data_IF_849178662919
#
_entry.id   IF_849178662919
#
_cell.length_a   1.000
_cell.length_b   1.000
_cell.length_c   1.000
_cell.angle_alpha   90.00
_cell.angle_beta   90.00
_cell.angle_gamma   90.00
#
_symmetry.space_group_name_H-M   'P 1'
#
loop_
_entity.id
_entity.type
_entity.pdbx_description
1 polymer ?
#
# COMPACT_ATOMS: atom_id res chain seq x y z
N UNK A 1 13.57 0.89 -16.84
CA UNK A 1 12.57 0.63 -15.86
C UNK A 1 13.32 -0.53 -15.16
N UNK A 2 13.81 -1.48 -15.75
CA UNK A 2 14.75 -2.80 -15.49
C UNK A 2 15.87 -2.34 -14.39
N UNK A 3 16.62 -1.21 -14.64
CA UNK A 3 17.92 -0.75 -14.46
C UNK A 3 17.55 0.22 -12.95
N UNK A 4 16.37 0.56 -13.00
CA UNK A 4 16.00 1.47 -11.60
C UNK A 4 15.48 0.50 -10.57
N UNK A 5 14.57 -0.11 -10.79
CA UNK A 5 14.11 -1.19 -9.88
C UNK A 5 15.50 -2.14 -9.42
N UNK A 6 16.58 -2.69 -9.96
CA UNK A 6 17.76 -3.42 -9.89
C UNK A 6 18.57 -2.28 -8.72
N UNK A 7 18.36 -0.80 -9.05
CA UNK A 7 19.51 -0.37 -8.06
C UNK A 7 18.80 -0.03 -7.02
N UNK A 8 17.28 0.48 -7.33
CA UNK A 8 16.35 0.31 -5.89
C UNK A 8 16.33 -0.98 -4.97
N UNK A 9 16.54 -2.52 -5.37
CA UNK A 9 16.66 -3.02 -4.92
C UNK A 9 18.13 -3.36 -4.09
N UNK A 10 18.96 -3.37 -4.94
CA UNK A 10 20.22 -3.32 -3.95
C UNK A 10 20.54 -2.44 -3.17
N UNK A 11 19.84 -0.90 -2.94
CA UNK A 11 20.12 -0.19 -2.14
C UNK A 11 19.30 -0.55 -1.01
N UNK A 12 17.82 -1.19 -1.18
CA UNK A 12 17.55 -1.82 0.11
C UNK A 12 18.51 -2.91 1.19
N UNK A 13 18.97 -3.77 0.33
CA UNK A 13 20.04 -4.62 0.98
C UNK A 13 21.36 -3.90 1.48
N UNK A 14 22.14 -3.03 0.35
CA UNK A 14 23.40 -2.10 0.70
C UNK A 14 22.97 -1.33 2.27
N UNK A 15 21.96 -0.70 2.25
CA UNK A 15 21.33 -0.17 3.63
C UNK A 15 21.54 -0.60 4.95
N UNK A 16 21.09 -1.92 4.97
CA UNK A 16 20.89 -2.71 5.75
C UNK A 16 19.69 -2.77 5.92
N UNK A 17 18.06 -2.59 5.13
CA UNK A 17 17.12 -2.45 5.64
C UNK A 17 16.22 -3.83 5.28
N UNK A 18 16.53 -4.29 4.20
CA UNK A 18 16.09 -5.86 4.09
C UNK A 18 17.53 -7.15 4.73
N UNK A 19 16.87 -8.15 5.05
CA UNK A 19 17.85 -9.76 4.99
C UNK A 19 17.56 -10.26 3.88
N UNK A 20 18.48 -10.93 4.19
CA UNK A 20 18.60 -12.74 3.28
C UNK A 20 16.64 -13.47 3.43
N UNK A 21 16.42 -12.94 4.36
CA UNK A 21 14.35 -13.37 4.40
C UNK A 21 13.76 -12.77 3.15
N UNK A 22 13.81 -11.62 2.86
CA UNK A 22 13.18 -10.85 1.29
C UNK A 22 13.57 -11.24 0.39
N UNK A 23 14.95 -12.19 0.07
CA UNK A 23 15.00 -12.74 -0.86
C UNK A 23 14.33 -14.33 -0.97
N UNK A 24 13.90 -14.84 -0.16
CA UNK A 24 13.48 -15.76 -0.06
C UNK A 24 11.93 -15.63 -0.35
N UNK A 25 11.38 -14.39 0.22
CA UNK A 25 10.23 -14.09 -0.42
C UNK A 25 9.87 -13.75 -1.89
N UNK A 26 10.93 -12.93 -2.38
CA UNK A 26 11.19 -12.89 -3.79
C UNK A 26 10.97 -14.62 -4.80
N UNK A 27 11.75 -15.53 -4.11
CA UNK A 27 11.72 -17.11 -4.77
C UNK A 27 10.25 -17.49 -4.63
N UNK A 28 9.65 -17.39 -3.91
CA UNK A 28 8.31 -17.65 -3.97
C UNK A 28 6.72 -17.13 -5.03
N UNK A 29 7.67 -16.16 -5.42
CA UNK A 29 6.92 -15.34 -6.34
C UNK A 29 7.35 -16.32 -7.77
N UNK A 30 6.22 -16.28 -8.40
CA UNK A 30 5.92 -16.86 -9.45
C UNK A 30 5.04 -16.79 -11.00
N UNK A 31 4.49 -17.03 -11.82
CA UNK A 31 3.72 -16.39 -12.90
C UNK A 31 2.11 -16.94 -12.33
N UNK A 32 2.24 -17.87 -11.60
CA UNK A 32 0.62 -18.09 -10.62
C UNK A 32 0.69 -17.21 -9.85
N UNK A 33 1.49 -16.27 -9.20
CA UNK A 33 0.74 -15.69 -8.12
C UNK A 33 2.39 -14.10 -8.55
N UNK A 34 2.22 -13.40 -9.16
CA UNK A 34 2.96 -12.51 -9.86
C UNK A 34 3.05 -11.42 -8.62
N UNK A 35 2.42 -11.20 -8.07
CA UNK A 35 2.77 -10.07 -6.92
C UNK A 35 2.74 -11.01 -4.93
N UNK A 36 3.13 -11.98 -4.96
CA UNK A 36 2.97 -12.48 -3.85
C UNK A 36 3.95 -11.63 -2.96
N UNK A 37 5.01 -11.16 -3.16
CA UNK A 37 6.09 -10.42 -1.89
C UNK A 37 5.15 -9.04 -1.88
N UNK A 38 4.19 -8.19 -3.16
CA UNK A 38 4.01 -7.36 -2.87
C UNK A 38 2.78 -7.36 -1.66
N UNK A 39 1.70 -8.37 -1.79
CA UNK A 39 0.73 -8.67 -1.08
C UNK A 39 1.25 -8.68 0.60
N UNK A 40 1.91 -9.60 0.35
CA UNK A 40 3.18 -9.90 2.12
C UNK A 40 3.48 -8.48 2.44
N UNK A 41 3.88 -7.95 2.07
CA UNK A 41 4.73 -6.23 2.22
C UNK A 41 3.38 -5.55 2.55
N UNK A 42 2.88 -5.21 1.76
CA UNK A 42 1.40 -4.61 1.94
C UNK A 42 0.67 -5.36 3.15
N UNK A 43 0.51 -6.07 3.67
CA UNK A 43 -0.34 -6.79 4.77
C UNK A 43 0.81 -6.47 6.06
N UNK A 44 2.22 -6.56 5.33
CA UNK A 44 3.22 -6.25 6.74
C UNK A 44 2.80 -4.70 7.33
N UNK A 45 2.33 -3.96 6.67
CA UNK A 45 2.00 -2.52 6.72
C UNK A 45 1.15 -2.43 7.49
N UNK A 46 0.29 -3.44 7.19
CA UNK A 46 -1.52 -3.08 8.02
C UNK A 46 -0.99 -3.91 8.99
N UNK A 47 -0.92 -4.40 9.45
CA UNK A 47 -0.19 -4.96 10.88
C UNK A 47 0.55 -4.22 11.60
N UNK A 48 1.66 -3.34 11.15
CA UNK A 48 2.23 -2.77 12.06
C UNK A 48 2.22 -1.37 12.44
N UNK A 49 1.19 -1.16 11.50
CA UNK A 49 0.27 0.85 11.83
C UNK A 49 -0.71 0.16 13.09
N UNK A 50 -1.61 -1.45 13.24
CA UNK A 50 -2.00 -1.53 14.50
C UNK A 50 -1.18 -1.76 15.75
N UNK A 51 0.03 -2.54 15.36
CA UNK A 51 0.78 -2.95 16.73
C UNK A 51 1.25 -1.34 17.06
N UNK A 52 1.60 -0.28 15.96
CA UNK A 52 2.14 0.53 16.55
C UNK A 52 1.35 1.28 17.58
N UNK A 53 -0.14 1.78 16.83
CA UNK A 53 -0.62 2.37 17.64
C UNK A 53 -1.07 1.96 19.14
N UNK A 54 -1.26 0.06 19.14
CA UNK A 54 -1.35 -0.57 20.52
C UNK A 54 -0.23 -0.16 21.45
N UNK A 55 0.88 0.33 20.82
CA UNK A 55 2.42 0.05 21.30
C UNK A 55 1.95 1.66 22.10
N UNK A 56 1.66 2.38 21.21
CA UNK A 56 1.72 3.85 21.98
C UNK A 56 0.84 4.03 23.37
N UNK A 57 -0.19 3.48 22.88
CA UNK A 57 -1.66 3.42 23.85
C UNK A 57 -0.69 2.85 25.04
N UNK A 58 -0.28 1.58 24.89
CA UNK A 58 0.40 0.60 26.04
C UNK A 58 1.31 1.46 27.00
N UNK A 59 2.08 2.53 26.48
CA UNK A 59 3.26 3.34 26.64
C UNK A 59 2.50 4.55 27.52
N UNK A 60 1.65 4.81 27.40
CA UNK A 60 0.57 6.31 27.72
C UNK A 60 -0.08 5.71 29.11
N UNK A 61 0.39 3.86 29.44
CA UNK A 61 -0.94 4.06 30.45
C UNK A 61 0.00 3.97 32.02
N UNK A 62 -0.37 3.98 33.09
CA UNK A 62 0.17 4.42 34.52
C UNK A 62 -1.17 3.67 35.38
N UNK A 63 -0.13 2.47 35.93
CA UNK A 63 1.32 1.86 35.66
C UNK A 63 1.31 1.48 34.81
N UNK A 64 2.77 1.32 33.94
CA UNK A 64 3.26 0.62 33.08
C UNK A 64 3.00 -0.96 32.71
N UNK A 65 2.68 -1.28 31.47
CA UNK A 65 2.53 -3.07 31.89
C UNK A 65 3.52 -3.45 30.72
N UNK A 66 4.96 -3.80 31.33
CA UNK A 66 6.41 -4.25 30.68
C UNK A 66 5.85 -5.10 29.87
N UNK A 67 4.98 -6.35 30.63
CA UNK A 67 4.53 -7.73 30.04
C UNK A 67 3.29 -7.72 28.89
N UNK A 68 2.81 -6.56 28.87
CA UNK A 68 1.97 -6.53 27.56
C UNK A 68 2.45 -5.77 26.17
N UNK A 69 3.47 -4.77 27.15
CA UNK A 69 4.63 -4.40 25.76
C UNK A 69 5.26 -5.52 25.23
N UNK A 70 6.29 -6.37 26.29
CA UNK A 70 6.91 -7.24 26.09
C UNK A 70 6.49 -8.17 24.29
N UNK A 71 5.18 -8.52 24.88
CA UNK A 71 4.27 -9.54 23.80
C UNK A 71 3.88 -8.59 22.78
N UNK A 72 3.45 -7.34 22.55
CA UNK A 72 3.59 -6.68 21.21
C UNK A 72 4.37 -6.38 20.28
N UNK A 73 5.56 -6.59 21.43
CA UNK A 73 6.70 -6.38 20.63
C UNK A 73 7.68 -7.36 19.78
N UNK A 74 7.01 -8.84 20.96
CA UNK A 74 7.52 -9.88 20.31
C UNK A 74 6.39 -10.40 19.13
N UNK A 75 5.34 -10.18 19.07
CA UNK A 75 4.61 -9.90 17.67
C UNK A 75 5.30 -8.72 16.50
N UNK A 76 5.80 -7.82 16.80
CA UNK A 76 6.11 -7.05 16.06
C UNK A 76 7.43 -7.20 15.37
N UNK A 77 8.29 -8.02 16.19
CA UNK A 77 9.38 -8.18 15.56
C UNK A 77 9.40 -9.58 14.86
N UNK A 78 8.27 -10.70 15.26
CA UNK A 78 8.04 -11.69 14.44
C UNK A 78 7.15 -11.34 12.97
N UNK A 79 6.62 -10.64 12.55
CA UNK A 79 6.13 -9.82 11.21
C UNK A 79 7.17 -9.35 10.78
N UNK A 80 7.90 -8.47 11.39
CA UNK A 80 9.41 -8.05 11.13
C UNK A 80 10.62 -8.92 10.62
N UNK A 81 10.29 -9.73 11.03
CA UNK A 81 11.25 -10.98 10.98
C UNK A 81 10.76 -11.69 9.48
N UNK A 82 9.94 -11.91 9.22
CA UNK A 82 8.87 -12.63 8.24
C UNK A 82 9.29 -11.74 6.53
N UNK A 83 9.31 -10.31 6.82
CA UNK A 83 9.90 -9.74 5.61
C UNK A 83 11.17 -9.20 5.57
N UNK A 84 12.01 -9.67 6.32
CA UNK A 84 13.52 -9.56 6.77
C UNK A 84 13.42 -7.91 7.08
N UNK A 85 12.77 -7.44 7.63
CA UNK A 85 12.93 -5.79 8.14
C UNK A 85 14.00 -5.99 9.03
N UNK A 86 15.45 -5.84 8.53
CA UNK A 86 16.40 -6.34 9.67
C UNK A 86 16.48 -5.02 10.85
N UNK A 87 16.49 -3.54 10.43
CA UNK A 87 16.53 -2.92 11.32
C UNK A 87 15.24 -2.75 12.41
N UNK A 88 14.02 -2.77 11.94
CA UNK A 88 12.47 -3.01 12.80
C UNK A 88 13.02 -3.88 13.69
N UNK A 89 13.47 -4.99 13.47
CA UNK A 89 13.51 -6.47 14.13
C UNK A 89 14.07 -6.02 15.23
N UNK A 90 15.54 -5.35 14.73
CA UNK A 90 16.93 -5.19 15.76
C UNK A 90 16.56 -4.07 16.87
N UNK A 91 15.74 -3.43 17.00
CA UNK A 91 15.06 -2.33 17.59
C UNK A 91 13.36 -3.01 18.56
N UNK A 92 13.12 -3.88 17.85
CA UNK A 92 11.94 -4.98 18.33
C UNK A 92 13.14 -5.23 19.75
N UNK A 93 13.57 -6.12 19.48
CA UNK A 93 14.89 -6.98 20.23
C UNK A 93 15.14 -6.41 21.20
N UNK A 94 15.56 -5.35 21.05
CA UNK A 94 16.42 -3.86 21.92
C UNK A 94 15.30 -3.65 23.07
N UNK A 95 14.08 -3.04 22.55
CA UNK A 95 12.56 -2.79 23.13
C UNK A 95 12.41 -3.52 24.49
N UNK A 96 12.63 -4.77 23.90
CA UNK A 96 12.04 -6.15 24.37
C UNK A 96 13.29 -6.19 25.54
N UNK A 97 14.30 -5.86 25.94
CA UNK A 97 15.48 -6.23 26.74
C UNK A 97 14.75 -4.75 27.73
N UNK A 98 14.28 -3.68 27.41
CA UNK A 98 14.43 -3.24 28.54
C UNK A 98 13.05 -3.38 28.90
N UNK A 99 12.21 -3.94 28.39
CA UNK A 99 10.71 -4.31 29.45
C UNK A 99 11.31 -5.22 29.96
N UNK A 100 12.32 -5.93 29.88
CA UNK A 100 12.93 -6.97 30.99
C UNK A 100 13.16 -6.58 32.20
N UNK A 101 13.69 -5.60 31.66
CA UNK A 101 14.82 -4.16 32.65
C UNK A 101 13.55 -3.74 33.30
N UNK A 102 12.43 -3.33 33.20
CA UNK A 102 11.88 -2.27 33.65
C UNK A 102 11.87 -1.06 33.52
N UNK A 103 12.74 -1.06 32.31
CA UNK A 103 13.19 0.69 32.22
C UNK A 103 12.47 0.99 31.22
N UNK A 104 11.78 2.02 31.72
CA UNK A 104 10.67 3.07 30.73
C UNK A 104 10.73 4.14 29.57
N UNK A 105 12.69 4.38 30.32
CA UNK A 105 12.98 5.25 30.07
C UNK A 105 13.63 4.80 28.26
N UNK A 106 14.06 3.58 28.06
CA UNK A 106 14.96 2.91 27.19
C UNK A 106 13.59 2.21 26.19
N UNK A 107 12.15 2.09 26.94
CA UNK A 107 11.31 1.59 25.94
C UNK A 107 11.18 2.84 25.15
N UNK A 108 10.60 3.68 25.73
CA UNK A 108 10.46 5.42 24.81
C UNK A 108 11.31 5.56 23.92
N UNK A 109 12.66 5.57 24.52
CA UNK A 109 13.41 6.09 23.46
C UNK A 109 13.77 4.62 21.98
N UNK A 110 13.73 3.46 22.47
CA UNK A 110 13.73 2.39 21.55
C UNK A 110 12.73 2.44 20.31
N UNK A 111 11.64 2.97 21.12
CA UNK A 111 10.03 3.09 20.24
C UNK A 111 10.16 3.77 19.21
N UNK A 112 10.87 5.03 19.40
CA UNK A 112 10.62 6.65 18.66
C UNK A 112 12.35 5.93 17.59
N UNK A 113 12.66 5.05 17.57
CA UNK A 113 13.74 5.00 16.95
C UNK A 113 13.29 3.75 16.15
N UNK A 114 12.63 2.85 16.57
CA UNK A 114 11.42 1.35 15.87
C UNK A 114 10.49 2.68 14.56
N UNK A 115 9.69 3.69 14.91
CA UNK A 115 9.32 4.15 14.19
C UNK A 115 10.13 5.04 13.00
N UNK A 116 10.78 5.23 13.36
CA UNK A 116 12.11 5.85 12.28
C UNK A 116 12.46 4.74 11.20
N UNK A 117 12.93 3.79 11.76
CA UNK A 117 13.33 2.61 11.08
C UNK A 117 11.79 2.04 10.18
N UNK A 118 11.17 1.76 11.02
CA UNK A 118 9.81 1.63 9.60
C UNK A 118 9.60 2.42 9.13
N UNK A 119 9.40 3.93 9.31
CA UNK A 119 9.08 4.99 8.49
C UNK A 119 10.07 4.99 6.80
N UNK A 120 11.28 4.85 7.30
CA UNK A 120 12.37 4.41 6.36
C UNK A 120 12.25 2.86 5.40
N UNK A 121 12.22 2.15 6.01
CA UNK A 121 11.43 0.62 5.40
C UNK A 121 10.58 1.16 4.45
N UNK A 122 9.40 1.51 4.86
CA UNK A 122 8.20 1.58 4.41
C UNK A 122 8.34 2.13 3.29
N UNK A 123 8.39 3.69 3.25
CA UNK A 123 9.18 4.96 1.91
C UNK A 123 10.43 3.86 1.06
N UNK A 124 10.84 3.15 1.50
CA UNK A 124 12.03 2.52 0.05
C UNK A 124 11.46 1.29 -0.54
N UNK A 125 10.34 0.73 0.61
CA UNK A 125 9.73 -0.85 0.11
C UNK A 125 8.89 -0.17 -1.18
N UNK A 126 8.24 1.20 -0.70
CA UNK A 126 7.05 1.98 -1.87
C UNK A 126 7.46 1.87 -3.04
N UNK A 127 9.06 3.44 -2.82
CA UNK A 127 9.77 3.45 -3.86
C UNK A 127 10.13 2.14 -5.03
N UNK A 128 10.40 1.00 -4.18
CA UNK A 128 10.63 -0.49 -4.51
C UNK A 128 9.75 -1.45 -5.63
N UNK A 129 8.36 -1.35 -5.04
CA UNK A 129 7.34 -1.71 -5.59
C UNK A 129 6.14 -0.45 -6.15
N UNK A 130 7.22 0.69 -6.53
CA UNK A 130 6.39 1.49 -7.38
C UNK A 130 5.79 1.46 -8.80
N UNK A 131 4.63 0.95 -8.82
CA UNK A 131 3.81 0.83 -10.29
C UNK A 131 2.80 1.55 -10.44
N UNK A 132 1.64 1.22 -9.35
CA UNK A 132 0.20 1.56 -9.93
C UNK A 132 -0.22 2.71 -8.45
N UNK A 133 -0.16 2.57 -7.40
CA UNK A 133 -0.62 3.65 -6.25
C UNK A 133 0.61 4.39 -5.90
N UNK A 134 0.13 5.76 -5.77
CA UNK A 134 0.85 7.01 -5.10
C UNK A 134 0.67 7.23 -3.56
N UNK A 135 1.20 8.07 -2.78
CA UNK A 135 0.89 8.65 -1.35
C UNK A 135 -0.38 8.71 -0.93
N UNK A 136 -1.77 8.58 -2.29
CA UNK A 136 -2.90 9.10 -1.72
C UNK A 136 -3.60 7.68 -1.51
N UNK A 137 -3.22 6.80 -1.69
CA UNK A 137 -3.39 5.72 -1.35
C UNK A 137 -3.68 5.47 0.36
N UNK A 138 -2.22 5.64 0.81
CA UNK A 138 -1.95 5.58 2.24
C UNK A 138 -2.85 6.55 2.91
N UNK A 139 -3.04 8.13 2.11
CA UNK A 139 -4.12 8.80 3.20
C UNK A 139 -5.48 8.37 3.07
N UNK A 140 -5.59 7.80 2.25
CA UNK A 140 -7.29 6.94 2.82
C UNK A 140 -7.20 5.79 3.64
N UNK A 141 -6.03 5.07 3.71
CA UNK A 141 -5.61 4.16 4.60
C UNK A 141 -5.92 4.40 5.85
N UNK A 142 -5.25 5.71 6.06
CA UNK A 142 -4.85 6.69 7.60
C UNK A 142 -6.78 6.84 7.44
N UNK A 143 -7.32 7.19 7.27
CA UNK A 143 -9.09 7.51 7.20
C UNK A 143 -9.88 6.51 7.57
N UNK A 144 -9.26 5.16 7.56
CA UNK A 144 -9.80 3.89 8.41
C UNK A 144 -9.63 3.53 9.78
N UNK A 145 -10.80 4.23 9.91
CA UNK A 145 -10.70 3.09 11.98
C UNK A 145 -11.47 2.40 12.31
N UNK A 146 -11.59 2.04 13.30
CA UNK A 146 -12.92 0.74 14.05
C UNK A 146 -13.93 1.54 13.97
N UNK A 147 -14.66 2.81 13.54
CA UNK A 147 -15.37 2.93 13.31
C UNK A 147 -16.25 3.06 11.88
N UNK A 148 -15.53 3.01 11.08
CA UNK A 148 -15.66 3.18 9.36
C UNK A 148 -14.31 1.87 9.00
N UNK A 149 -14.31 0.29 9.19
CA UNK A 149 -13.65 -0.56 9.20
C UNK A 149 -13.28 -0.75 7.30
N UNK A 150 -14.42 -0.48 6.40
CA UNK A 150 -14.41 -0.68 5.35
C UNK A 150 -14.07 0.52 4.57
N UNK A 151 -14.11 1.83 4.88
CA UNK A 151 -13.70 2.95 3.98
C UNK A 151 -13.23 2.85 3.08
N UNK A 152 -12.22 2.30 3.12
CA UNK A 152 -11.22 2.15 1.60
C UNK A 152 -11.44 1.35 0.84
N UNK A 153 -12.55 -0.04 1.25
CA UNK A 153 -12.97 -0.75 0.23
C UNK A 153 -14.05 0.06 -0.74
N UNK A 154 -15.00 0.85 0.15
CA UNK A 154 -15.78 1.35 -0.27
C UNK A 154 -15.22 2.43 -1.15
N UNK A 155 -14.31 3.00 -1.10
CA UNK A 155 -14.43 4.06 -1.92
C UNK A 155 -13.57 3.48 -3.31
N UNK A 156 -12.93 2.56 -3.23
CA UNK A 156 -12.08 1.48 -4.54
C UNK A 156 -13.19 1.23 -4.85
N UNK A 157 -14.38 0.65 -4.15
CA UNK A 157 -15.51 0.12 -4.79
C UNK A 157 -16.65 1.18 -5.72
N UNK A 158 -16.21 2.09 -4.76
CA UNK A 158 -17.04 3.60 -5.54
C UNK A 158 -16.31 3.49 -6.98
N UNK A 159 -14.82 3.96 -6.88
CA UNK A 159 -13.97 4.07 -8.28
C UNK A 159 -14.04 3.32 -8.90
N UNK A 160 -14.95 1.69 -8.64
CA UNK A 160 -14.76 1.16 -10.11
C UNK A 160 -15.99 1.33 -10.54
N UNK A 161 -17.07 1.80 -9.60
CA UNK A 161 -18.45 1.55 -10.60
C UNK A 161 -18.33 3.02 -11.48
N UNK A 162 -17.68 3.82 -10.93
CA UNK A 162 -17.49 5.50 -11.68
C UNK A 162 -16.48 4.83 -13.18
N UNK A 163 -15.60 4.11 -12.78
CA UNK A 163 -14.61 4.14 -13.54
C UNK A 163 -15.18 2.98 -15.09
N UNK A 164 -15.66 1.99 -14.77
CA UNK A 164 -16.57 1.39 -15.65
C UNK A 164 -17.72 1.88 -16.72
N UNK A 165 -18.50 3.14 -16.45
CA UNK A 165 -19.13 4.19 -16.90
C UNK A 165 -18.35 4.85 -17.74
N UNK A 166 -16.99 5.39 -17.03
CA UNK A 166 -16.24 6.57 -17.61
C UNK A 166 -15.27 5.77 -19.11
N UNK A 167 -14.80 4.67 -19.03
CA UNK A 167 -14.47 3.68 -19.72
C UNK A 167 -15.19 3.45 -21.21
N UNK A 168 -16.35 2.98 -20.82
CA UNK A 168 -17.46 2.55 -21.94
C UNK A 168 -18.36 3.77 -22.55
N UNK A 169 -18.01 5.39 -21.96
CA UNK A 169 -18.42 6.18 -22.69
C UNK A 169 -17.48 6.68 -23.60
N UNK A 170 -15.86 6.81 -23.11
CA UNK A 170 -14.44 6.96 -23.85
C UNK A 170 -14.52 6.17 -25.27
N UNK A 171 -14.96 4.47 -24.56
CA UNK A 171 -14.98 3.79 -25.91
C UNK A 171 -16.17 4.34 -27.10
N UNK A 172 -17.30 4.55 -26.46
CA UNK A 172 -18.19 5.27 -27.50
C UNK A 172 -18.00 6.11 -27.97
N UNK A 173 -17.18 7.38 -27.09
CA UNK A 173 -16.80 8.19 -28.11
C UNK A 173 -15.74 8.27 -29.02
N UNK A 174 -14.59 7.49 -28.70
CA UNK A 174 -13.70 6.92 -30.12
C UNK A 174 -14.19 6.40 -31.21
N UNK A 175 -15.20 5.70 -31.08
CA UNK A 175 -15.72 5.02 -31.66
C UNK A 175 -16.92 5.87 -33.11
N UNK A 176 -16.74 6.94 -32.75
CA UNK A 176 -17.76 8.18 -33.51
C UNK A 176 -16.71 8.85 -34.66
N UNK A 177 -17.76 9.10 -35.84
CA UNK A 177 -16.95 9.72 -36.71
C UNK A 177 -18.46 10.88 -37.45
N UNK A 178 -17.27 12.13 -37.26
CA UNK A 178 -16.15 12.78 -36.90
C UNK A 178 -16.14 12.20 -35.39
N UNK A 179 -14.35 12.42 -34.87
CA UNK A 179 -14.24 12.08 -33.17
C UNK A 179 -14.28 13.73 -33.16
N UNK A 180 -14.97 13.99 -31.66
CA UNK A 180 -15.14 15.33 -30.66
C UNK A 180 -14.19 14.48 -29.74
N UNK A 181 -12.90 15.06 -29.86
CA UNK A 181 -11.69 15.52 -29.06
C UNK A 181 -12.00 16.09 -27.58
N UNK A 182 -12.67 17.27 -28.07
CA UNK A 182 -13.43 18.18 -26.67
C UNK A 182 -14.26 17.58 -25.48
N UNK A 183 -15.08 16.53 -26.04
CA UNK A 183 -15.95 15.72 -25.11
C UNK A 183 -14.82 14.35 -24.66
N UNK A 184 -13.79 13.94 -25.67
CA UNK A 184 -12.92 13.00 -25.16
C UNK A 184 -11.76 13.41 -23.84
N UNK A 185 -11.63 14.59 -24.31
CA UNK A 185 -10.72 15.82 -22.69
C UNK A 185 -11.04 15.57 -21.58
N UNK A 186 -12.95 15.88 -21.81
CA UNK A 186 -13.53 16.45 -20.46
C UNK A 186 -13.72 15.30 -19.64
N UNK A 187 -14.19 13.68 -20.73
CA UNK A 187 -14.53 12.56 -19.67
C UNK A 187 -13.26 11.90 -19.07
N UNK A 188 -11.65 12.17 -20.11
CA UNK A 188 -10.41 11.85 -19.63
C UNK A 188 -10.00 12.77 -18.36
N UNK A 189 -10.23 13.81 -18.34
CA UNK A 189 -10.64 15.00 -17.12
C UNK A 189 -11.03 14.54 -15.58
N UNK A 190 -12.41 13.79 -15.43
CA UNK A 190 -13.19 13.46 -15.02
C UNK A 190 -12.02 11.89 -14.46
N UNK A 191 -11.74 10.82 -15.75
CA UNK A 191 -10.97 9.86 -15.05
C UNK A 191 -9.84 10.21 -14.39
N UNK A 192 -9.42 10.99 -14.56
CA UNK A 192 -8.03 11.44 -14.03
C UNK A 192 -8.07 12.15 -12.51
N UNK A 193 -9.10 12.70 -12.62
CA UNK A 193 -9.45 13.05 -10.93
C UNK A 193 -9.92 12.31 -10.15
N UNK A 194 -10.78 11.26 -10.97
CA UNK A 194 -11.19 10.30 -9.80
C UNK A 194 -10.33 9.14 -9.66
N UNK A 195 -9.33 9.08 -10.74
CA UNK A 195 -7.88 8.22 -10.06
C UNK A 195 -6.86 8.29 -9.49
N UNK A 196 -6.98 10.35 -9.43
CA UNK A 196 -5.93 10.95 -8.32
C UNK A 196 -6.65 10.63 -7.00
N UNK A 197 -8.00 10.84 -6.71
CA UNK A 197 -8.19 10.17 -5.07
C UNK A 197 -8.17 8.92 -4.63
N UNK A 198 -7.81 8.21 -5.30
CA UNK A 198 -7.25 6.78 -5.21
C UNK A 198 -5.76 6.20 -5.02
N UNK A 199 -5.51 7.42 -5.74
CA UNK A 199 -3.82 7.20 -5.65
C UNK A 199 -3.21 6.35 -6.89
N UNK A 200 -4.42 5.88 -8.07
CA UNK A 200 -4.07 4.94 -9.11
C UNK A 200 -2.29 6.22 -10.12
N UNK A 201 -1.78 6.27 -10.07
CA UNK A 201 -0.44 6.71 -10.57
C UNK A 201 -0.45 6.72 -11.96
N UNK A 202 -0.47 5.24 -12.26
CA UNK A 202 -0.14 4.75 -13.83
C UNK A 202 -1.56 5.58 -14.43
N UNK A 203 -2.33 5.00 -13.62
CA UNK A 203 -3.91 5.39 -15.18
C UNK A 203 -3.93 6.78 -14.71
N UNK A 204 -3.97 7.66 -13.36
CA UNK A 204 -3.76 9.04 -13.88
C UNK A 204 -2.13 9.41 -15.00
N UNK A 205 -1.14 8.93 -15.06
CA UNK A 205 -0.41 9.34 -16.10
C UNK A 205 -1.12 9.01 -17.60
N UNK A 206 -1.54 7.71 -17.69
CA UNK A 206 -1.82 7.65 -18.91
C UNK A 206 -3.37 8.98 -19.21
N UNK A 207 -4.12 8.83 -18.22
CA UNK A 207 -5.06 9.75 -18.36
C UNK A 207 -4.69 10.95 -18.80
N UNK A 208 -2.93 12.05 -18.70
CA UNK A 208 -2.70 13.29 -18.79
C UNK A 208 -2.02 13.14 -20.24
N UNK A 209 -1.69 11.99 -20.96
CA UNK A 209 -1.33 11.98 -21.59
C UNK A 209 -1.97 11.36 -23.05
N UNK A 210 -3.09 11.00 -22.52
CA UNK A 210 -4.64 11.11 -23.57
C UNK A 210 -4.91 12.34 -24.05
N UNK A 211 -4.95 12.73 -22.93
CA UNK A 211 -5.65 14.40 -23.25
C UNK A 211 -4.65 15.52 -23.63
N UNK A 212 -3.07 15.07 -23.51
CA UNK A 212 -2.08 15.84 -24.50
C UNK A 212 -2.92 15.54 -25.99
N UNK A 213 -3.24 14.27 -26.20
CA UNK A 213 -3.31 14.05 -27.89
C UNK A 213 -4.61 14.05 -28.50
N UNK A 214 -5.78 14.66 -27.38
CA UNK A 214 -6.67 15.01 -27.25
C UNK A 214 -6.54 16.73 -28.08
N UNK A 215 -5.71 17.37 -27.43
CA UNK A 215 -5.41 18.55 -27.61
C UNK A 215 -4.95 18.92 -29.19
N UNK A 216 -3.63 17.82 -29.21
CA UNK A 216 -3.36 17.78 -30.88
C UNK A 216 -3.81 17.43 -31.53
N UNK A 217 -5.22 16.93 -31.08
CA UNK A 217 -6.24 16.32 -32.82
C UNK A 217 -5.54 14.88 -32.83
N UNK A 218 -4.76 14.06 -32.01
CA UNK A 218 -4.43 12.85 -32.61
C UNK A 218 -4.85 11.90 -32.31
N UNK A 219 -5.92 10.97 -33.47
CA UNK A 219 -6.70 9.49 -33.17
C UNK A 219 -5.83 8.71 -32.65
N UNK A 220 -4.73 8.78 -33.12
CA UNK A 220 -3.78 7.25 -33.33
C UNK A 220 -3.45 7.46 -31.93
N UNK A 221 -3.22 8.74 -31.10
CA UNK A 221 -2.72 8.94 -29.95
C UNK A 221 -3.47 8.62 -28.78
N UNK A 222 -4.42 9.17 -29.04
CA UNK A 222 -5.92 9.08 -28.28
C UNK A 222 -6.18 6.91 -27.96
N UNK A 223 -6.21 6.92 -28.95
CA UNK A 223 -6.59 5.00 -29.15
C UNK A 223 -5.19 4.46 -28.65
N UNK A 224 -4.16 4.44 -28.74
CA UNK A 224 -3.08 3.80 -28.33
C UNK A 224 -2.98 3.87 -26.95
N UNK A 225 -2.70 5.29 -26.50
CA UNK A 225 -2.92 5.29 -24.64
C UNK A 225 -4.34 4.88 -23.97
N UNK A 226 -5.30 5.35 -25.08
CA UNK A 226 -6.73 4.44 -24.30
C UNK A 226 -6.76 3.00 -23.80
N UNK A 227 -5.85 1.99 -24.84
CA UNK A 227 -5.32 1.04 -24.28
C UNK A 227 -4.50 0.34 -23.49
N UNK A 228 -3.23 1.71 -23.28
CA UNK A 228 -2.54 1.46 -21.99
C UNK A 228 -3.37 1.77 -21.23
N UNK A 229 -3.98 2.35 -20.61
CA UNK A 229 -5.16 2.95 -19.67
C UNK A 229 -5.79 1.50 -19.39
N UNK A 230 -6.25 1.01 -20.11
CA UNK A 230 -7.20 0.13 -19.62
C UNK A 230 -6.54 -0.93 -19.02
N UNK A 231 -5.42 -1.57 -19.82
CA UNK A 231 -4.36 -2.31 -19.00
C UNK A 231 -4.01 -2.24 -18.00
N UNK A 232 -3.23 -0.96 -17.43
CA UNK A 232 -2.59 0.19 -16.16
C UNK A 232 -4.01 -0.23 -15.23
N UNK A 233 -5.43 -0.13 -15.71
CA UNK A 233 -6.93 0.31 -14.64
C UNK A 233 -7.15 -1.23 -14.55
N UNK A 234 -6.98 -2.44 -15.31
CA UNK A 234 -7.12 -4.04 -15.18
C UNK A 234 -5.90 -4.46 -14.03
N UNK A 235 -4.59 -4.23 -14.08
CA UNK A 235 -3.02 -4.26 -13.05
C UNK A 235 -3.92 -3.89 -11.64
N UNK A 236 -4.30 -2.53 -11.92
CA UNK A 236 -4.79 -1.98 -10.62
C UNK A 236 -6.03 -2.50 -9.91
N UNK A 237 -6.71 -2.99 -10.84
CA UNK A 237 -8.04 -3.73 -9.95
C UNK A 237 -7.89 -4.88 -9.46
N UNK A 238 -6.89 -5.63 -10.30
CA UNK A 238 -6.24 -7.29 -9.63
C UNK A 238 -5.71 -7.07 -8.47
N UNK A 239 -4.92 -5.93 -8.08
CA UNK A 239 -4.03 -6.06 -7.36
C UNK A 239 -4.88 -5.22 -5.84
N UNK A 240 -5.69 -4.06 -6.24
CA UNK A 240 -6.75 -3.80 -5.19
C UNK A 240 -7.52 -5.23 -4.75
N UNK A 241 -7.95 -5.75 -5.43
CA UNK A 241 -9.26 -7.51 -5.31
C UNK A 241 -8.42 -8.09 -4.61
N UNK A 242 -6.75 -8.51 -4.74
CA UNK A 242 -6.16 -9.21 -3.87
C UNK A 242 -5.76 -8.51 -2.43
N UNK A 243 -5.62 -7.34 -2.81
CA UNK A 243 -5.46 -6.62 -1.23
C UNK A 243 -6.97 -6.44 -0.03
N UNK A 244 -7.86 -6.21 -0.73
CA UNK A 244 -9.28 -6.22 -0.03
C UNK A 244 -9.49 -7.99 0.34
N UNK A 245 -9.70 -8.87 -0.53
CA UNK A 245 -9.45 -10.38 -0.30
C UNK A 245 -8.88 -10.79 0.96
N UNK A 246 -7.57 -10.46 0.99
CA UNK A 246 -6.60 -10.74 2.01
C UNK A 246 -6.84 -9.77 3.39
N UNK A 247 -8.02 -8.18 3.13
CA UNK A 247 -7.76 -7.75 4.48
C UNK A 247 -9.46 -8.16 5.26
N UNK A 248 -10.07 -9.01 4.29
CA UNK A 248 -11.58 -9.76 4.40
C UNK A 248 -11.27 -10.69 5.61
N UNK A 249 -9.82 -11.76 4.95
CA UNK A 249 -9.69 -12.96 5.89
C UNK A 249 -9.19 -12.82 7.45
N UNK A 250 -8.86 -11.44 7.19
CA UNK A 250 -7.97 -10.84 8.73
C UNK A 250 -9.45 -10.46 9.42
N UNK A 251 -10.52 -10.40 9.14
CA UNK A 251 -11.68 -9.82 9.54
C UNK A 251 -12.20 -10.00 11.58
N UNK A 252 -12.64 -9.52 12.15
CA UNK A 252 -12.48 -8.89 13.70
C UNK A 252 -12.35 -10.08 14.05
N UNK A 253 -11.33 -10.65 14.97
CA UNK A 253 -10.78 -11.04 16.23
C UNK A 253 -12.16 -10.64 17.48
N UNK A 254 -13.64 -11.08 17.06
CA UNK A 254 -14.91 -11.06 18.12
C UNK A 254 -13.91 -11.63 19.25
N UNK A 255 -13.50 -11.11 20.13
CA UNK A 255 -13.04 -11.50 21.98
C UNK A 255 -15.18 -12.13 22.13
N UNK A 256 -15.15 -13.44 21.64
CA UNK A 256 -16.47 -14.10 22.41
C UNK A 256 -15.81 -13.76 24.24
N UNK A 257 -16.34 -12.84 24.84
CA UNK A 257 -16.36 -13.22 25.83
C UNK A 257 -17.72 -14.15 26.45
N UNK A 258 -17.01 -15.49 26.73
CA UNK A 258 -17.90 -16.34 27.12
C UNK A 258 -18.40 -15.93 28.79
N UNK A 259 -19.32 -15.44 28.71
CA UNK A 259 -20.06 -15.41 30.26
C UNK A 259 -19.96 -16.51 31.14
N UNK A 260 -19.51 -16.37 32.76
CA UNK A 260 -19.40 -17.17 33.32
C UNK A 260 -20.74 -17.60 34.16
#
# INVERSE_FOLDING_TARGET
MHRQVALSRQSLFDQGLLDEQFLQLEELQDDANPNFVEEVVTLYYRDSARLILNIEQALERKPLDFNKLDSLMHQFKGSSSSIGAKKVKAECTLFREYCRAGNREGCFKTFQQLKREYAALKKKLEAYFQGLLDEQFLQLEELQDDANPNFVEEVVTLYYRDSARLILNIEQALERKPLDFNKLDSLMHQFKGSSSSIGAKKVKAECTLFREYCRAGNREGCFKTFQQLKREYAALKKKLEAYFQLARQVGPTVTACRPN
#
